data_IF_966294586598
#
_entry.id   IF_966294586598
#
_cell.length_a   1.000
_cell.length_b   1.000
_cell.length_c   1.000
_cell.angle_alpha   90.00
_cell.angle_beta   90.00
_cell.angle_gamma   90.00
#
_symmetry.space_group_name_H-M   'P 1'
#
loop_
_entity.id
_entity.type
_entity.pdbx_description
1 polymer ?
#
# COMPACT_ATOMS: atom_id res chain seq x y z
N UNK A 1 -14.32 12.99 1.94
CA UNK A 1 -13.59 13.40 3.13
C UNK A 1 -12.01 13.04 3.58
N UNK A 2 -11.03 13.43 3.24
CA UNK A 2 -9.96 13.37 3.40
C UNK A 2 -9.28 12.77 4.86
N UNK A 3 -8.52 12.05 4.94
CA UNK A 3 -7.97 11.52 6.40
C UNK A 3 -6.77 12.46 6.45
N UNK A 4 -7.42 13.73 7.56
CA UNK A 4 -6.29 14.42 8.27
C UNK A 4 -4.98 14.39 8.58
N UNK A 5 -4.47 13.14 8.75
CA UNK A 5 -3.40 12.50 9.25
C UNK A 5 -2.44 12.56 8.38
N UNK A 6 -2.99 11.99 7.12
CA UNK A 6 -2.44 11.26 5.93
C UNK A 6 -2.15 12.54 5.18
N UNK A 7 -3.12 13.61 4.56
CA UNK A 7 -2.59 14.87 4.42
C UNK A 7 -2.01 15.72 4.73
N UNK A 8 -1.59 15.62 6.43
CA UNK A 8 -0.01 15.96 6.89
C UNK A 8 0.99 15.84 6.64
N UNK A 9 0.67 14.06 6.57
CA UNK A 9 2.02 13.40 6.73
C UNK A 9 2.57 13.53 5.04
N UNK A 10 1.65 13.75 4.29
CA UNK A 10 2.13 13.57 2.52
C UNK A 10 2.49 15.47 2.59
N UNK A 11 1.93 16.51 2.79
CA UNK A 11 2.12 17.92 3.12
C UNK A 11 3.52 18.36 3.81
N UNK A 12 3.90 17.48 4.64
CA UNK A 12 5.47 17.67 5.12
C UNK A 12 6.48 17.28 4.14
N UNK A 13 5.88 16.25 3.41
CA UNK A 13 7.00 16.04 2.55
C UNK A 13 6.48 16.17 0.32
N UNK A 14 5.89 17.34 0.56
CA UNK A 14 5.66 17.82 -0.57
C UNK A 14 4.85 17.24 -1.64
N UNK A 15 3.65 16.63 -1.44
CA UNK A 15 3.55 15.36 -1.91
C UNK A 15 1.32 15.66 -1.66
N UNK A 16 0.83 16.47 -0.86
CA UNK A 16 -0.01 17.02 -0.61
C UNK A 16 -1.29 17.60 -2.29
N UNK A 17 -0.42 17.80 -3.11
CA UNK A 17 -0.87 17.61 -4.23
C UNK A 17 -1.15 16.62 -5.18
N UNK A 18 -0.79 15.14 -4.88
CA UNK A 18 -1.16 14.07 -5.23
C UNK A 18 -2.17 12.93 -4.44
N UNK A 19 -3.34 14.01 -3.56
CA UNK A 19 -4.20 12.93 -3.46
C UNK A 19 -5.45 13.55 -3.92
N UNK A 20 -6.12 12.65 -3.99
CA UNK A 20 -7.64 12.51 -5.02
C UNK A 20 -8.61 12.09 -4.13
N UNK A 21 -9.91 12.78 -3.85
CA UNK A 21 -11.08 12.67 -3.08
C UNK A 21 -11.95 11.82 -4.33
N UNK A 22 -12.33 10.77 -4.30
CA UNK A 22 -13.31 10.19 -4.84
C UNK A 22 -14.82 10.16 -4.62
N UNK A 23 -15.45 10.27 -5.29
CA UNK A 23 -17.30 10.02 -5.21
C UNK A 23 -17.31 8.68 -4.81
N UNK A 24 -17.01 7.64 -5.33
CA UNK A 24 -17.68 6.85 -4.57
C UNK A 24 -16.23 5.65 -3.76
N UNK A 25 -16.40 4.48 -3.36
CA UNK A 25 -15.23 3.73 -2.26
C UNK A 25 -14.31 3.26 -3.53
N UNK A 26 -13.05 3.42 -3.01
CA UNK A 26 -12.24 2.11 -3.52
C UNK A 26 -11.78 1.74 -3.04
N UNK A 27 -12.56 0.65 -2.24
CA UNK A 27 -12.11 0.06 -1.37
C UNK A 27 -11.41 -1.72 -2.13
N UNK A 28 -11.46 -1.52 -3.37
CA UNK A 28 -10.94 -2.50 -3.82
C UNK A 28 -10.47 -2.43 -4.96
N UNK A 29 -9.36 -3.17 -5.45
CA UNK A 29 -8.29 -2.88 -6.44
C UNK A 29 -9.25 -2.49 -8.21
N UNK A 30 -10.06 -3.25 -8.07
CA UNK A 30 -11.38 -2.92 -9.06
C UNK A 30 -12.00 -1.61 -8.80
N UNK A 31 -11.92 -1.71 -7.90
CA UNK A 31 -13.01 -0.11 -7.53
C UNK A 31 -12.25 0.98 -7.68
N UNK A 32 -11.22 1.12 -7.34
CA UNK A 32 -9.96 1.66 -7.50
C UNK A 32 -9.67 2.19 -8.89
N UNK A 33 -9.31 0.97 -9.45
CA UNK A 33 -8.72 1.34 -10.82
C UNK A 33 -10.00 2.41 -11.60
N UNK A 34 -11.53 1.58 -11.36
CA UNK A 34 -12.70 2.03 -12.18
C UNK A 34 -12.83 3.71 -11.84
N UNK A 35 -12.70 4.10 -10.36
CA UNK A 35 -12.60 5.56 -10.42
C UNK A 35 -11.67 6.45 -10.64
N UNK A 36 -10.45 5.81 -11.19
CA UNK A 36 -8.80 6.29 -10.61
C UNK A 36 -8.65 6.12 -12.55
N UNK A 37 -9.40 5.21 -13.06
CA UNK A 37 -9.12 5.47 -14.80
C UNK A 37 -8.35 4.56 -14.89
N UNK A 38 -7.25 3.68 -14.27
CA UNK A 38 -6.51 3.24 -14.60
C UNK A 38 -6.43 1.61 -14.63
N UNK A 39 -5.10 0.85 -14.67
CA UNK A 39 -5.53 -0.56 -14.74
C UNK A 39 -5.54 -1.25 -13.71
N UNK A 40 -5.84 -2.28 -12.81
CA UNK A 40 -6.09 -2.71 -11.76
C UNK A 40 -4.24 -2.91 -11.50
N UNK A 41 -3.42 -3.43 -11.89
CA UNK A 41 -2.41 -3.26 -11.75
C UNK A 41 -1.35 -1.97 -11.40
N UNK A 42 -2.07 -1.17 -12.17
CA UNK A 42 -1.26 0.07 -11.55
C UNK A 42 -1.77 0.54 -10.07
N UNK A 43 -3.04 0.28 -9.67
CA UNK A 43 -3.30 -0.03 -8.17
C UNK A 43 -1.91 -0.20 -7.42
N UNK A 44 -1.60 0.44 -6.12
CA UNK A 44 -0.94 0.34 -5.10
C UNK A 44 -1.48 -0.83 -3.57
N UNK A 45 -1.60 -1.77 -3.92
CA UNK A 45 -2.93 -2.44 -2.73
C UNK A 45 -1.66 -2.49 -1.75
N UNK A 46 -2.08 -2.03 -0.12
CA UNK A 46 -1.56 -2.22 0.68
C UNK A 46 -1.48 -3.44 1.60
N UNK A 47 -1.11 -3.96 2.14
CA UNK A 47 -1.50 -5.36 2.97
C UNK A 47 -0.31 -5.29 4.69
N UNK A 48 -1.15 -5.80 5.30
CA UNK A 48 -0.22 -5.77 6.61
C UNK A 48 -0.19 -6.33 7.28
N UNK A 49 0.55 -7.49 7.64
CA UNK A 49 0.80 -8.64 8.11
C UNK A 49 2.03 -8.73 9.61
N UNK A 50 1.70 -9.81 10.19
CA UNK A 50 2.08 -10.31 11.54
C UNK A 50 3.22 -11.03 10.89
N UNK A 51 4.58 -10.44 11.78
CA UNK A 51 6.17 -11.34 11.58
C UNK A 51 6.97 -11.50 12.95
N UNK A 52 6.47 -12.11 13.95
CA UNK A 52 7.36 -12.38 15.17
C UNK A 52 6.44 -10.82 15.84
N UNK A 53 5.46 -11.48 16.04
CA UNK A 53 4.19 -10.46 16.92
C UNK A 53 3.95 -9.38 16.76
N UNK A 54 4.99 -9.10 15.01
CA UNK A 54 5.00 -7.75 15.32
C UNK A 54 4.09 -7.11 13.74
N UNK A 55 3.85 -5.61 13.80
CA UNK A 55 3.29 -5.84 12.30
C UNK A 55 4.29 -5.09 11.11
N UNK A 56 4.00 -5.80 10.19
CA UNK A 56 4.77 -4.87 9.04
C UNK A 56 3.97 -4.80 7.46
N UNK A 57 4.24 -4.04 7.28
CA UNK A 57 3.44 -3.45 5.87
C UNK A 57 3.94 -3.62 4.44
N UNK A 58 3.24 -4.22 3.77
CA UNK A 58 3.87 -4.37 2.29
C UNK A 58 3.28 -3.60 1.89
N UNK A 59 3.94 -2.55 -0.02
CA UNK A 59 2.27 -2.41 -1.04
C UNK A 59 3.16 -3.41 -2.29
N UNK A 60 1.94 -3.43 -2.77
CA UNK A 60 2.18 -4.04 -4.11
C UNK A 60 1.47 -3.45 -5.07
N UNK A 61 1.68 -4.56 -6.46
CA UNK A 61 0.80 -4.00 -7.62
C UNK A 61 -0.39 -4.60 -7.73
N UNK A 62 -1.65 -4.39 -7.93
CA UNK A 62 -2.94 -4.30 -7.97
C UNK A 62 -3.03 -6.25 -8.28
N UNK A 63 -2.57 -6.33 -9.31
CA UNK A 63 -1.86 -7.56 -10.28
C UNK A 63 -1.03 -8.71 -9.16
N UNK A 64 -0.37 -8.48 -8.27
CA UNK A 64 0.40 -9.12 -7.72
C UNK A 64 -0.24 -9.74 -6.42
N UNK A 65 0.38 -11.32 -6.13
CA UNK A 65 -0.02 -12.10 -5.09
C UNK A 65 1.02 -12.43 -4.41
N UNK A 66 1.00 -12.52 -3.19
CA UNK A 66 1.71 -12.96 -2.34
C UNK A 66 2.61 -14.11 -2.39
N UNK A 67 3.48 -14.67 -2.73
CA UNK A 67 3.86 -15.59 -3.08
C UNK A 67 5.08 -16.06 -1.39
N UNK A 68 4.71 -17.10 -1.00
CA UNK A 68 4.93 -17.46 0.10
C UNK A 68 6.09 -18.00 0.84
N UNK A 69 6.65 -19.02 -0.38
CA UNK A 69 8.42 -19.01 -0.41
C UNK A 69 9.14 -17.61 -0.55
N UNK A 70 8.93 -16.52 -1.48
CA UNK A 70 9.45 -15.43 -1.68
C UNK A 70 9.49 -14.69 -0.34
N UNK A 71 8.16 -14.53 0.63
CA UNK A 71 7.44 -13.75 1.96
C UNK A 71 8.69 -14.85 2.82
N UNK A 72 8.68 -15.91 3.09
CA UNK A 72 9.43 -16.64 3.75
C UNK A 72 11.07 -16.18 3.64
N UNK A 73 11.82 -16.05 2.01
CA UNK A 73 12.87 -16.09 2.36
C UNK A 73 13.30 -14.71 2.65
N UNK A 74 12.55 -13.48 2.94
CA UNK A 74 12.59 -12.16 3.31
C UNK A 74 12.39 -11.95 5.20
N UNK A 75 11.52 -12.79 5.05
CA UNK A 75 10.55 -12.27 6.50
C UNK A 75 11.01 -13.69 7.33
N UNK A 76 11.44 -14.88 7.04
CA UNK A 76 12.01 -16.19 8.12
C UNK A 76 10.88 -16.87 8.65
N UNK A 77 9.28 -16.56 8.17
CA UNK A 77 8.09 -17.03 8.21
C UNK A 77 7.16 -16.60 7.55
N UNK A 78 5.86 -17.78 7.32
CA UNK A 78 4.95 -17.56 6.12
C UNK A 78 4.31 -16.45 6.85
N UNK A 79 3.66 -15.93 5.41
CA UNK A 79 2.64 -14.84 5.24
C UNK A 79 1.35 -14.71 6.00
N UNK A 80 1.14 -14.35 7.26
CA UNK A 80 0.51 -14.44 7.96
C UNK A 80 -0.18 -12.64 8.23
N UNK A 81 -1.58 -12.60 7.50
CA UNK A 81 -2.22 -11.04 7.28
C UNK A 81 -3.05 -10.55 9.16
N UNK A 82 -2.64 -9.63 9.13
CA UNK A 82 -3.31 -9.08 10.70
C UNK A 82 -4.79 -9.46 10.67
N UNK A 83 -5.09 -9.61 11.80
CA UNK A 83 -6.83 -10.26 11.64
C UNK A 83 -7.41 -8.78 11.64
N UNK A 84 -8.69 -8.46 10.53
CA UNK A 84 -9.40 -7.87 10.58
C UNK A 84 -9.77 -7.41 11.72
N UNK A 85 -10.00 -7.38 12.70
CA UNK A 85 -10.39 -6.93 14.37
C UNK A 85 -9.26 -6.32 14.84
N UNK A 86 -8.03 -6.39 14.70
CA UNK A 86 -6.82 -5.47 15.14
C UNK A 86 -6.10 -4.80 14.52
N UNK A 87 -6.79 -4.78 13.06
CA UNK A 87 -6.26 -3.79 12.28
C UNK A 87 -5.95 -2.47 12.61
N UNK A 88 -7.17 -1.54 13.15
CA UNK A 88 -7.25 -0.27 13.86
C UNK A 88 -5.83 -0.24 14.85
N UNK A 89 -5.88 -1.68 15.57
CA UNK A 89 -4.77 -0.99 17.18
C UNK A 89 -3.50 -1.25 16.71
N UNK A 90 -3.32 -1.71 15.64
CA UNK A 90 -1.93 -1.73 15.14
C UNK A 90 -1.38 -1.27 14.10
N UNK A 91 -2.35 -0.90 13.31
CA UNK A 91 -2.10 0.10 11.86
C UNK A 91 -2.76 1.61 12.05
N UNK A 92 -3.31 1.54 13.30
CA UNK A 92 -3.76 3.03 13.11
C UNK A 92 -5.12 3.76 12.18
N UNK A 93 -5.20 2.33 10.81
CA UNK A 93 -6.20 2.42 9.85
C UNK A 93 -7.73 1.64 9.90
N UNK A 94 -8.58 1.99 9.79
CA UNK A 94 -9.66 0.74 9.06
C UNK A 94 -9.04 -0.42 8.77
N UNK A 95 -9.92 -1.20 8.81
CA UNK A 95 -9.76 -2.52 7.30
C UNK A 95 -10.43 -1.77 6.16
N UNK A 96 -9.66 -1.95 5.12
CA UNK A 96 -9.87 -1.46 3.33
C UNK A 96 -9.32 0.19 3.06
N UNK A 97 -9.01 0.63 4.84
CA UNK A 97 -8.25 2.23 4.67
C UNK A 97 -6.68 1.95 4.60
N UNK A 98 -5.95 0.83 5.04
CA UNK A 98 -4.70 0.60 5.47
C UNK A 98 -3.77 1.57 4.31
N UNK A 99 -2.71 2.64 4.47
CA UNK A 99 -2.36 2.98 3.86
C UNK A 99 -0.91 3.43 3.92
N UNK A 100 0.31 3.61 3.50
CA UNK A 100 1.62 3.30 3.81
C UNK A 100 1.81 4.58 3.92
N UNK A 101 0.88 5.61 4.25
CA UNK A 101 1.61 7.29 5.12
C UNK A 101 1.05 7.38 6.13
N UNK A 102 1.66 7.92 7.53
CA UNK A 102 1.25 8.28 8.47
C UNK A 102 0.42 6.56 9.62
N UNK A 103 2.05 5.48 9.20
CA UNK A 103 1.58 4.56 10.09
C UNK A 103 2.60 4.83 11.02
N UNK A 104 2.37 3.80 12.58
CA UNK A 104 3.47 3.91 13.36
C UNK A 104 4.34 4.02 12.99
N UNK A 105 5.53 4.59 13.61
CA UNK A 105 6.65 4.92 13.21
C UNK A 105 8.09 3.67 12.92
N UNK A 106 7.34 2.86 14.28
CA UNK A 106 7.95 1.48 14.55
C UNK A 106 7.57 0.27 13.63
N UNK A 107 6.80 0.34 12.72
CA UNK A 107 6.28 -0.06 11.85
C UNK A 107 6.76 -0.33 10.29
N UNK A 108 7.81 -1.20 9.77
CA UNK A 108 8.50 -1.34 8.86
C UNK A 108 7.33 -1.10 7.36
N UNK A 109 7.70 -0.74 6.52
CA UNK A 109 6.77 -0.57 5.54
C UNK A 109 8.00 -0.96 3.87
N UNK A 110 7.32 -2.44 3.62
CA UNK A 110 8.41 -2.48 2.15
C UNK A 110 7.49 -2.14 0.78
N UNK A 111 8.23 -2.09 0.11
CA UNK A 111 7.42 -1.70 -1.82
C UNK A 111 7.98 -2.85 -2.38
N UNK A 112 6.73 -3.56 -2.60
CA UNK A 112 7.40 -4.60 -3.94
C UNK A 112 7.85 -4.01 -5.31
N UNK A 113 9.15 -4.66 -5.90
CA UNK A 113 9.11 -4.69 -7.05
C UNK A 113 8.40 -4.80 -8.09
N UNK A 114 7.02 -5.06 -7.91
CA UNK A 114 6.05 -5.29 -9.05
C UNK A 114 5.47 -3.90 -9.26
N UNK A 115 5.56 -2.73 -8.70
CA UNK A 115 5.72 -1.49 -8.90
C UNK A 115 6.09 -0.83 -9.80
N UNK A 116 7.38 -1.47 -10.15
CA UNK A 116 8.30 -0.86 -10.41
C UNK A 116 8.30 -0.86 -12.15
N UNK A 117 7.35 -1.27 -12.63
CA UNK A 117 7.11 -1.78 -13.83
C UNK A 117 6.10 -0.35 -14.78
N UNK A 118 5.56 0.43 -13.94
CA UNK A 118 4.79 1.63 -14.20
C UNK A 118 5.54 3.04 -13.75
N UNK A 119 4.90 3.90 -14.58
CA UNK A 119 5.30 5.28 -14.53
C UNK A 119 5.06 5.74 -12.79
N UNK A 120 3.16 5.79 -12.66
CA UNK A 120 2.49 5.84 -11.86
C UNK A 120 1.75 4.83 -11.00
N UNK A 121 1.71 4.67 -9.77
CA UNK A 121 0.79 3.90 -9.15
C UNK A 121 -0.11 4.86 -8.05
N UNK A 122 -0.78 4.11 -7.88
CA UNK A 122 -2.15 4.49 -7.19
C UNK A 122 -2.39 3.74 -5.94
N UNK A 123 -1.73 4.36 -4.82
CA UNK A 123 -2.23 3.44 -3.50
C UNK A 123 -3.29 4.59 -2.84
N UNK A 124 -3.93 4.01 -1.83
CA UNK A 124 -4.80 4.74 -0.92
C UNK A 124 -4.49 5.53 0.06
N UNK A 125 -5.27 6.69 0.03
CA UNK A 125 -4.74 7.50 1.20
C UNK A 125 -5.54 7.97 2.24
N UNK A 126 -5.74 6.80 2.96
CA UNK A 126 -5.84 6.44 4.03
C UNK A 126 -7.31 6.33 4.56
N UNK A 127 -8.45 6.18 3.81
CA UNK A 127 -9.86 5.40 3.83
C UNK A 127 -10.23 5.13 2.13
N UNK A 128 -11.21 4.86 2.78
CA UNK A 128 -12.32 4.38 1.15
C UNK A 128 -12.27 5.13 0.29
N UNK A 129 -12.28 6.72 0.19
CA UNK A 129 -12.78 7.87 -0.33
C UNK A 129 -11.28 8.31 -1.11
N UNK A 130 -10.23 7.77 -1.12
CA UNK A 130 -8.92 8.68 -1.27
C UNK A 130 -8.09 8.18 -1.77
N UNK A 131 -7.16 8.49 -2.49
CA UNK A 131 -6.09 8.07 -3.45
C UNK A 131 -5.00 8.70 -3.87
N UNK A 132 -3.31 8.39 -3.70
CA UNK A 132 -2.70 9.12 -3.97
C UNK A 132 -1.98 9.00 -5.20
N UNK A 133 -1.49 9.69 -6.02
CA UNK A 133 -1.13 9.19 -7.50
C UNK A 133 0.53 9.61 -7.36
N UNK A 134 1.55 8.82 -7.11
CA UNK A 134 3.26 8.77 -6.95
C UNK A 134 3.83 7.85 -7.90
N UNK A 135 5.16 8.27 -8.46
CA UNK A 135 5.91 7.58 -9.10
C UNK A 135 6.42 6.56 -7.91
N UNK A 136 6.69 5.65 -7.77
CA UNK A 136 7.82 4.33 -7.58
C UNK A 136 8.62 4.71 -6.56
N UNK A 137 9.53 5.70 -7.22
CA UNK A 137 10.33 6.59 -6.58
C UNK A 137 9.86 7.56 -5.21
N UNK A 138 8.89 8.26 -5.81
CA UNK A 138 7.92 9.05 -5.16
C UNK A 138 7.31 8.36 -4.24
N UNK A 139 6.98 7.27 -3.96
CA UNK A 139 5.99 6.58 -3.28
C UNK A 139 7.46 6.31 -2.19
N UNK A 140 8.65 5.53 -2.61
CA UNK A 140 9.12 4.99 -1.54
C UNK A 140 9.87 6.22 -0.51
N UNK A 141 9.80 7.72 -1.10
CA UNK A 141 10.16 8.69 -0.27
C UNK A 141 9.02 9.42 0.35
N UNK A 142 7.90 9.29 0.51
CA UNK A 142 6.48 9.60 0.75
C UNK A 142 5.94 8.71 1.84
N UNK A 143 6.50 7.66 1.61
CA UNK A 143 6.03 6.68 2.85
C UNK A 143 7.33 6.33 4.11
N UNK A 144 8.01 6.36 3.87
CA UNK A 144 9.20 6.51 4.51
C UNK A 144 9.65 4.87 4.40
N UNK A 145 9.56 4.33 3.53
CA UNK A 145 10.07 2.41 3.06
C UNK A 145 11.10 2.24 3.49
N UNK A 146 11.52 1.03 4.33
CA UNK A 146 12.61 0.69 4.21
C UNK A 146 13.69 0.11 3.44
N UNK A 147 12.79 -0.23 2.12
CA UNK A 147 13.19 -0.76 0.57
C UNK A 147 11.99 -1.36 -0.10
N UNK A 148 12.80 -2.11 -0.99
CA UNK A 148 12.23 -2.39 -2.14
C UNK A 148 12.41 -4.21 -1.41
N UNK A 149 11.47 -4.92 -2.03
CA UNK A 149 11.32 -6.31 -1.70
C UNK A 149 11.10 -7.36 -2.85
N UNK A 150 10.81 -8.41 -3.18
CA UNK A 150 9.95 -8.99 -4.13
C UNK A 150 10.10 -10.69 -3.34
N UNK A 151 8.05 -10.13 -3.11
CA UNK A 151 7.64 -11.31 -2.41
C UNK A 151 6.37 -11.40 -3.28
N UNK A 152 6.03 -11.02 -4.32
CA UNK A 152 4.95 -11.60 -5.37
C UNK A 152 4.91 -12.04 -6.54
N UNK A 153 4.28 -13.01 -7.08
CA UNK A 153 3.83 -14.09 -8.15
C UNK A 153 2.76 -13.08 -8.26
N UNK A 154 2.65 -13.51 -9.76
CA UNK A 154 1.48 -13.65 -10.94
C UNK A 154 1.47 -12.15 -11.82
N UNK A 155 2.52 -11.12 -11.58
CA UNK A 155 2.52 -10.11 -12.15
C UNK A 155 3.40 -10.05 -13.40
N UNK A 156 4.55 -11.11 -13.38
CA UNK A 156 5.39 -11.34 -14.11
C UNK A 156 5.14 -11.52 -15.51
N UNK A 157 3.75 -12.22 -15.29
CA UNK A 157 3.00 -12.70 -16.80
C UNK A 157 2.39 -12.04 -17.36
N UNK A 158 1.84 -11.03 -17.09
CA UNK A 158 1.28 -10.00 -17.34
C UNK A 158 2.65 -8.88 -18.41
N UNK A 159 3.60 -9.35 -19.37
CA UNK A 159 4.09 -8.43 -20.33
C UNK A 159 3.29 -8.08 -21.68
#
# INVERSE_FOLDING_TARGET
>A
MRNEKVYEWLKNRGFEGRLTEHSETIDTVEHAAQQIGCSEAEIAKTLSFIVDDKPVVVVMAGDGRVNSSKFKALFHTKPSMIPRDMVVEMTGFAPGGVCPFGVPADIPIWLDISMKRFEYVHPAGGNEFTSVRLTPEELEKASDAVGWCDVCKGWEETV
#
